data_IF_193120611745
#
_entry.id   IF_193120611745
#
_cell.length_a   1.000
_cell.length_b   1.000
_cell.length_c   1.000
_cell.angle_alpha   90.00
_cell.angle_beta   90.00
_cell.angle_gamma   90.00
#
_symmetry.space_group_name_H-M   'P 1'
#
loop_
_entity.id
_entity.type
_entity.pdbx_description
1 polymer ?
#
# COMPACT_ATOMS: atom_id res chain seq x y z
N UNK A 1 43.93 0.49 -19.72
CA UNK A 1 43.94 0.85 -18.45
C UNK A 1 44.47 -0.42 -17.41
N UNK A 2 45.26 0.52 -16.58
CA UNK A 2 45.96 -0.52 -15.14
C UNK A 2 44.87 -0.81 -13.97
N UNK A 3 43.65 -1.76 -13.68
CA UNK A 3 43.29 -1.92 -12.47
C UNK A 3 44.25 -2.32 -11.20
N UNK A 4 43.93 -0.70 -10.19
CA UNK A 4 44.74 -0.81 -9.23
C UNK A 4 43.99 -1.83 -8.04
N UNK A 5 44.67 -2.56 -6.99
CA UNK A 5 43.81 -3.65 -6.10
C UNK A 5 42.83 -2.52 -5.45
N UNK A 6 43.28 -1.82 -5.41
CA UNK A 6 41.70 -0.65 -4.92
C UNK A 6 40.81 -0.10 -5.43
N UNK A 7 41.14 -0.24 -6.94
CA UNK A 7 39.69 0.04 -7.82
C UNK A 7 39.08 -1.22 -7.91
N UNK A 8 39.92 -2.70 -7.88
CA UNK A 8 39.18 -3.55 -8.38
C UNK A 8 38.31 -3.85 -6.41
N UNK A 9 38.96 -3.20 -5.46
CA UNK A 9 37.99 -3.68 -4.13
C UNK A 9 36.85 -2.23 -4.16
N UNK A 10 37.04 -1.06 -4.56
CA UNK A 10 36.40 -0.43 -5.22
C UNK A 10 34.95 -0.93 -5.58
N UNK A 11 35.10 -1.15 -7.22
CA UNK A 11 34.71 -1.99 -7.92
C UNK A 11 33.94 -2.93 -7.49
N UNK A 12 34.43 -3.92 -6.40
CA UNK A 12 33.54 -5.01 -6.34
C UNK A 12 32.82 -4.58 -4.85
N UNK A 13 33.02 -3.66 -4.58
CA UNK A 13 32.04 -2.83 -2.98
C UNK A 13 30.72 -2.60 -3.58
N UNK A 14 31.45 -1.77 -4.96
CA UNK A 14 29.64 -0.77 -5.20
C UNK A 14 29.18 -2.36 -5.97
N UNK A 15 29.63 -3.01 -6.82
CA UNK A 15 28.44 -4.34 -7.13
C UNK A 15 28.22 -4.93 -6.09
N UNK A 16 28.26 -5.02 -5.11
CA UNK A 16 27.79 -5.93 -3.88
C UNK A 16 26.61 -4.85 -2.97
N UNK A 17 27.07 -3.76 -3.35
CA UNK A 17 25.79 -2.44 -3.06
C UNK A 17 24.56 -2.61 -3.94
N UNK A 18 25.24 -2.48 -4.89
CA UNK A 18 23.92 -2.68 -6.09
C UNK A 18 22.69 -3.63 -6.05
N UNK A 19 23.72 -4.88 -5.41
CA UNK A 19 23.19 -6.13 -5.45
C UNK A 19 21.62 -5.91 -4.29
N UNK A 20 22.20 -5.28 -3.17
CA UNK A 20 21.52 -5.32 -1.97
C UNK A 20 20.38 -3.97 -1.83
N UNK A 21 20.68 -2.79 -2.28
CA UNK A 21 19.77 -1.69 -2.74
C UNK A 21 18.20 -2.08 -3.05
N UNK A 22 18.16 -2.80 -4.21
CA UNK A 22 16.79 -3.05 -4.20
C UNK A 22 16.31 -3.98 -3.40
N UNK A 23 16.69 -4.88 -2.20
CA UNK A 23 16.12 -5.59 -1.23
C UNK A 23 15.38 -4.47 -0.27
N UNK A 24 16.28 -3.27 0.10
CA UNK A 24 15.72 -2.34 0.78
C UNK A 24 14.48 -1.49 0.66
N UNK A 25 14.32 -1.41 -0.52
CA UNK A 25 13.30 -1.04 -1.06
C UNK A 25 11.88 -1.92 -0.82
N UNK A 26 11.02 -1.79 0.81
CA UNK A 26 9.91 -2.12 1.40
C UNK A 26 8.87 -1.17 0.22
N UNK A 27 8.82 -0.89 -0.59
CA UNK A 27 7.25 -0.07 -1.18
C UNK A 27 5.89 0.34 -0.23
N UNK A 28 5.79 -1.65 0.01
CA UNK A 28 4.79 -2.06 0.59
C UNK A 28 4.48 -1.36 2.41
N UNK A 29 3.24 -0.47 2.22
CA UNK A 29 2.60 0.13 2.89
C UNK A 29 1.50 -1.45 3.52
N UNK A 30 1.85 -1.68 5.24
CA UNK A 30 1.36 -3.10 5.18
C UNK A 30 -0.31 -2.49 5.41
N UNK A 31 -1.64 -2.68 5.09
CA UNK A 31 -2.44 -2.37 4.98
C UNK A 31 -3.44 -2.18 6.66
N UNK A 32 -2.91 -2.89 7.90
CA UNK A 32 -2.93 -2.98 8.81
C UNK A 32 -2.34 -1.77 9.54
N UNK A 33 -1.04 -1.33 8.84
CA UNK A 33 -1.06 -0.16 9.85
C UNK A 33 -2.03 1.42 9.00
N UNK A 34 -2.33 1.12 8.41
CA UNK A 34 -3.08 2.44 7.23
C UNK A 34 -4.62 2.02 8.55
N UNK A 35 -5.21 1.02 8.67
CA UNK A 35 -6.39 0.12 9.36
C UNK A 35 -6.40 0.69 10.70
N UNK A 36 -5.12 0.69 11.16
CA UNK A 36 -5.25 1.22 12.72
C UNK A 36 -4.94 2.65 13.05
N UNK A 37 -4.58 3.32 12.07
CA UNK A 37 -4.31 5.19 11.64
C UNK A 37 -5.79 5.22 11.64
N UNK A 38 -6.75 4.61 11.25
CA UNK A 38 -8.07 5.01 10.30
C UNK A 38 -8.88 4.44 12.20
N UNK A 39 -8.79 3.36 12.69
CA UNK A 39 -9.74 2.93 13.83
C UNK A 39 -8.88 3.62 15.11
N UNK A 40 -7.78 3.70 14.92
CA UNK A 40 -7.27 4.06 16.46
C UNK A 40 -6.57 3.01 17.34
N UNK A 41 -6.90 1.76 16.92
CA UNK A 41 -6.60 0.13 17.52
C UNK A 41 -7.94 -0.06 18.08
N UNK A 42 -9.21 0.80 17.81
CA UNK A 42 -10.06 0.16 18.72
C UNK A 42 -10.54 -1.20 17.12
N UNK A 43 -11.62 -2.26 17.33
CA UNK A 43 -11.88 -3.27 16.98
C UNK A 43 -13.00 -2.59 15.94
N UNK A 44 -12.77 -3.64 14.73
CA UNK A 44 -13.80 -3.10 13.67
C UNK A 44 -15.19 -3.59 13.75
N UNK A 45 -16.32 -2.98 14.12
CA UNK A 45 -17.91 -3.61 13.80
C UNK A 45 -17.89 -4.10 12.31
N UNK A 46 -18.39 -5.45 12.90
CA UNK A 46 -18.80 -6.19 11.76
C UNK A 46 -19.97 -5.98 11.28
N UNK A 47 -20.86 -4.72 11.67
CA UNK A 47 -21.85 -4.54 11.07
C UNK A 47 -22.35 -3.17 10.30
N UNK A 48 -23.12 -2.02 9.78
CA UNK A 48 -22.86 -0.81 9.48
C UNK A 48 -22.34 -0.78 8.24
N UNK A 49 -21.70 -1.50 7.45
CA UNK A 49 -21.11 -0.69 6.15
C UNK A 49 -21.33 -1.71 4.94
N UNK A 50 -22.21 -1.07 4.10
CA UNK A 50 -22.65 -1.82 2.66
C UNK A 50 -21.36 -1.42 1.69
N UNK A 51 -20.77 -2.40 1.48
CA UNK A 51 -19.57 -2.41 0.15
C UNK A 51 -20.45 -3.03 -0.81
N UNK A 52 -20.99 -2.51 -1.92
CA UNK A 52 -21.14 -3.04 -3.08
C UNK A 52 -19.83 -3.05 -4.09
N UNK A 53 -19.55 -4.04 -4.83
CA UNK A 53 -17.99 -4.38 -5.79
C UNK A 53 -18.64 -5.10 -6.67
N UNK A 54 -17.88 -5.30 -7.94
CA UNK A 54 -18.54 -6.54 -8.96
C UNK A 54 -17.51 -7.63 -8.86
N UNK A 55 -17.90 -9.01 -8.47
CA UNK A 55 -17.01 -10.18 -8.49
C UNK A 55 -15.78 -10.39 -9.29
N UNK A 56 -16.17 -9.81 -10.33
CA UNK A 56 -14.79 -9.76 -11.18
C UNK A 56 -14.73 -8.43 -11.67
N UNK A 57 -14.09 -7.81 -11.72
CA UNK A 57 -13.48 -6.29 -12.83
C UNK A 57 -13.12 -6.79 -14.18
N UNK A 58 -13.49 -6.55 -14.95
CA UNK A 58 -13.17 -6.95 -16.71
C UNK A 58 -11.86 -5.93 -16.76
N UNK A 59 -11.81 -5.10 -16.53
CA UNK A 59 -11.05 -4.03 -16.37
C UNK A 59 -10.47 -3.04 -15.14
N UNK A 60 -9.39 -4.06 -14.68
CA UNK A 60 -8.72 -3.53 -13.37
C UNK A 60 -8.34 -2.06 -13.13
N UNK A 61 -8.33 -0.95 -14.25
CA UNK A 61 -7.75 0.69 -14.07
C UNK A 61 -9.61 1.01 -13.48
N UNK A 62 -10.55 0.61 -13.92
CA UNK A 62 -11.71 1.64 -13.46
C UNK A 62 -12.58 0.49 -12.83
N UNK A 63 -12.73 0.29 -11.32
CA UNK A 63 -13.34 -0.71 -11.31
C UNK A 63 -14.84 0.23 -10.42
N UNK A 64 -15.76 0.24 -10.47
CA UNK A 64 -17.04 0.91 -10.07
C UNK A 64 -17.21 0.05 -8.45
N UNK A 65 -17.27 1.13 -7.67
CA UNK A 65 -17.68 0.30 -6.24
C UNK A 65 -18.89 1.92 -5.49
N UNK A 66 -19.38 0.68 -4.86
CA UNK A 66 -20.73 1.79 -3.79
C UNK A 66 -20.07 1.39 -2.11
N UNK A 67 -19.95 2.40 -1.51
CA UNK A 67 -20.18 2.20 -0.13
C UNK A 67 -20.93 3.11 0.42
N UNK A 68 -22.50 2.34 1.07
CA UNK A 68 -22.79 3.27 2.44
C UNK A 68 -22.66 2.92 3.60
N UNK A 69 -22.76 3.67 4.25
CA UNK A 69 -22.40 3.81 6.01
C UNK A 69 -23.30 4.79 6.69
N UNK A 70 -24.24 4.08 6.88
CA UNK A 70 -25.33 5.60 7.64
C UNK A 70 -24.76 5.81 8.93
N UNK A 71 -24.29 7.16 9.10
CA UNK A 71 -24.14 8.18 10.22
C UNK A 71 -22.50 8.47 10.83
N UNK A 72 -21.94 7.70 9.14
CA UNK A 72 -20.30 7.71 9.69
C UNK A 72 -19.85 9.23 8.94
N UNK A 73 -19.16 9.80 9.85
CA UNK A 73 -18.75 11.51 9.95
C UNK A 73 -17.44 10.69 8.52
N UNK A 74 -16.78 9.54 8.66
CA UNK A 74 -15.76 9.67 7.55
C UNK A 74 -15.61 7.85 7.04
N UNK A 75 -15.56 8.03 5.98
CA UNK A 75 -15.01 7.13 4.98
C UNK A 75 -13.88 7.04 4.72
N UNK A 76 -13.45 5.76 4.78
CA UNK A 76 -12.04 5.72 3.79
C UNK A 76 -11.79 3.94 3.60
N UNK A 77 -11.85 4.00 2.15
CA UNK A 77 -11.49 3.14 0.99
C UNK A 77 -9.82 2.61 0.83
N UNK A 78 -9.85 1.68 1.01
CA UNK A 78 -8.65 0.96 0.92
C UNK A 78 -8.68 -0.40 0.32
N UNK A 79 -7.12 -0.89 -0.65
CA UNK A 79 -7.25 -1.62 -2.05
C UNK A 79 -6.07 -2.26 -1.24
N UNK A 80 -6.28 -3.67 -0.21
CA UNK A 80 -5.12 -4.03 0.35
C UNK A 80 -4.29 -4.79 -0.95
N UNK A 81 -4.61 -5.36 -1.96
CA UNK A 81 -3.84 -6.21 -3.17
C UNK A 81 -2.79 -4.72 -3.67
N UNK A 82 -2.81 -3.66 -3.91
CA UNK A 82 -1.98 -2.54 -4.21
C UNK A 82 -0.62 -2.71 -3.83
N UNK A 83 0.34 -1.87 -4.42
CA UNK A 83 0.93 -1.36 -3.55
C UNK A 83 1.36 -0.21 -3.01
N UNK A 84 0.06 0.91 -3.13
CA UNK A 84 -0.08 1.40 -2.46
C UNK A 84 -1.67 1.58 -1.57
N UNK A 85 -1.97 1.20 -0.63
CA UNK A 85 -3.65 0.56 -0.03
C UNK A 85 -4.63 1.82 -0.06
N UNK A 86 -4.20 3.10 0.29
CA UNK A 86 -5.41 4.13 0.40
C UNK A 86 -5.99 4.36 -1.11
N UNK A 87 -7.31 4.42 -0.96
CA UNK A 87 -8.04 4.83 -2.38
C UNK A 87 -8.25 6.20 -2.49
N UNK A 88 -9.33 6.24 -1.25
CA UNK A 88 -10.13 7.12 -1.34
C UNK A 88 -10.64 7.86 0.42
N UNK A 89 -10.84 8.81 0.81
CA UNK A 89 -11.19 9.39 2.22
C UNK A 89 -12.45 10.85 1.83
N UNK A 90 -13.47 9.92 2.15
CA UNK A 90 -14.34 10.86 1.99
C UNK A 90 -14.70 11.00 3.61
N UNK A 91 -14.98 12.73 3.50
CA UNK A 91 -15.36 13.33 4.98
C UNK A 91 -16.89 13.92 5.28
N UNK A 92 -17.52 13.43 5.32
CA UNK A 92 -19.15 14.07 5.83
C UNK A 92 -19.61 15.00 7.14
N UNK A 93 -19.82 16.13 6.37
CA UNK A 93 -20.45 17.42 6.99
C UNK A 93 -21.87 17.83 7.74
#
# INVERSE_FOLDING_TARGET
MKFTRRDTMAIGGAAALTTILPSLSSAAIPVNELIMGVTGGADAASTGISLTAPEIAENGNTVPISVEAPGAVVITIMAAGNPLPGVAKFKFG
#
